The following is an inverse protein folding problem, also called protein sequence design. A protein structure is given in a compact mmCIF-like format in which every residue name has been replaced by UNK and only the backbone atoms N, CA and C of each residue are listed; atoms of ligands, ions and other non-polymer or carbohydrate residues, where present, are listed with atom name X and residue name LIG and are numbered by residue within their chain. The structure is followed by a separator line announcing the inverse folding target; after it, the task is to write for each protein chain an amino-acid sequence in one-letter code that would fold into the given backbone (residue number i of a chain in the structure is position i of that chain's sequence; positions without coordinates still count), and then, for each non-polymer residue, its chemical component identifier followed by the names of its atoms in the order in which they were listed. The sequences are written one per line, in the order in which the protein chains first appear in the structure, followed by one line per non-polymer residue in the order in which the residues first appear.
data_IF_946923504769
#
_entry.id   IF_946923504769
#
_cell.length_a   1.000
_cell.length_b   1.000
_cell.length_c   1.000
_cell.angle_alpha   90.00
_cell.angle_beta   90.00
_cell.angle_gamma   90.00
#
_symmetry.space_group_name_H-M   'P 1'
#
loop_
_entity.id
_entity.type
_entity.pdbx_description
1 polymer ?
#
# COMPACT_ATOMS: atom_id res chain seq x y z
N UNK A 1 -21.81 -39.71 66.08
CA UNK A 1 -22.43 -39.78 67.49
C UNK A 1 -23.22 -38.60 67.10
N UNK A 2 -24.39 -37.72 66.22
CA UNK A 2 -25.98 -38.06 66.84
C UNK A 2 -26.45 -37.36 65.80
N UNK A 3 -27.78 -37.49 65.18
CA UNK A 3 -28.70 -37.13 65.05
C UNK A 3 -29.30 -36.14 64.97
N UNK A 4 -30.19 -35.25 64.29
CA UNK A 4 -31.57 -35.81 63.40
C UNK A 4 -32.42 -34.98 63.64
N UNK A 5 -33.29 -34.94 62.42
CA UNK A 5 -34.63 -34.35 62.58
C UNK A 5 -35.11 -32.86 62.36
N UNK A 6 -35.79 -32.28 62.00
CA UNK A 6 -37.57 -32.63 60.80
C UNK A 6 -38.00 -31.58 61.08
N UNK A 7 -39.21 -31.41 60.52
CA UNK A 7 -40.30 -30.63 60.57
C UNK A 7 -40.47 -29.94 59.09
N UNK A 8 -41.65 -30.20 58.29
CA UNK A 8 -42.81 -30.36 57.95
C UNK A 8 -43.07 -28.93 57.74
N UNK A 9 -44.43 -29.04 56.54
CA UNK A 9 -45.44 -28.32 56.23
C UNK A 9 -45.53 -27.14 55.38
N UNK A 10 -46.39 -27.25 54.52
CA UNK A 10 -47.36 -26.18 53.90
C UNK A 10 -47.17 -24.85 53.49
N UNK A 11 -47.74 -24.87 52.67
CA UNK A 11 -48.87 -23.78 51.93
C UNK A 11 -48.49 -23.73 50.40
N UNK A 12 -50.10 -24.45 49.81
CA UNK A 12 -50.17 -24.05 49.00
C UNK A 12 -50.96 -22.93 48.36
N UNK A 13 -50.34 -21.62 46.91
CA UNK A 13 -51.47 -21.00 47.02
C UNK A 13 -51.44 -21.28 45.29
N UNK A 14 -53.07 -21.51 44.74
CA UNK A 14 -53.50 -21.80 43.62
C UNK A 14 -53.34 -20.45 42.85
N UNK A 15 -52.61 -19.76 41.97
CA UNK A 15 -52.64 -18.37 41.13
C UNK A 15 -53.36 -18.87 39.70
N UNK A 16 -54.34 -18.62 39.37
CA UNK A 16 -54.91 -18.86 38.12
C UNK A 16 -54.59 -16.99 37.00
N UNK A 17 -53.30 -16.98 36.72
CA UNK A 17 -53.46 -15.66 35.73
C UNK A 17 -53.22 -16.60 34.15
N UNK A 18 -54.14 -16.14 33.22
CA UNK A 18 -54.46 -15.58 31.89
C UNK A 18 -53.05 -15.62 30.58
N UNK A 19 -53.77 -16.11 30.24
CA UNK A 19 -52.48 -15.99 28.43
C UNK A 19 -52.63 -14.81 27.76
N UNK A 20 -51.09 -14.15 27.73
CA UNK A 20 -51.28 -13.14 26.65
C UNK A 20 -49.98 -13.83 25.80
N UNK A 21 -50.25 -14.38 24.52
CA UNK A 21 -49.38 -14.02 23.40
C UNK A 21 -48.81 -13.50 22.77
N UNK A 22 -48.04 -12.57 23.32
CA UNK A 22 -47.25 -11.40 22.68
C UNK A 22 -46.74 -12.18 21.12
N UNK A 23 -47.28 -11.53 20.12
CA UNK A 23 -46.83 -11.47 18.91
C UNK A 23 -44.90 -11.58 18.99
N UNK A 24 -44.55 -12.81 18.76
CA UNK A 24 -43.07 -12.16 18.06
C UNK A 24 -43.23 -11.88 16.24
N UNK A 25 -42.81 -10.45 16.75
CA UNK A 25 -42.00 -9.95 15.90
C UNK A 25 -40.70 -10.75 15.34
N UNK A 26 -40.81 -11.50 14.61
CA UNK A 26 -40.06 -12.37 14.07
C UNK A 26 -39.26 -10.44 13.05
N UNK A 27 -38.63 -9.62 14.12
CA UNK A 27 -37.89 -8.73 12.85
C UNK A 27 -36.37 -9.75 12.44
N UNK A 28 -36.98 -9.80 11.12
CA UNK A 28 -35.68 -10.25 10.16
C UNK A 28 -35.08 -8.71 10.19
N UNK A 29 -34.16 -8.88 11.24
CA UNK A 29 -33.09 -8.03 11.30
C UNK A 29 -32.05 -8.36 9.99
N UNK A 30 -32.11 -8.21 8.70
CA UNK A 30 -31.13 -8.00 7.27
C UNK A 30 -30.35 -6.92 8.27
N UNK A 31 -29.20 -7.30 8.92
CA UNK A 31 -27.66 -6.36 9.16
C UNK A 31 -27.51 -6.41 7.65
N UNK A 32 -28.08 -4.85 7.09
CA UNK A 32 -27.15 -4.42 5.88
C UNK A 32 -26.06 -4.41 6.28
N UNK A 33 -24.96 -5.47 6.17
CA UNK A 33 -23.86 -4.91 6.33
C UNK A 33 -23.63 -4.15 5.93
N UNK A 34 -22.97 -2.36 6.19
CA UNK A 34 -22.80 -1.65 5.18
C UNK A 34 -21.54 -2.23 4.67
N UNK A 35 -21.21 -2.32 3.18
CA UNK A 35 -20.19 -2.99 2.29
C UNK A 35 -19.04 -2.06 2.44
N UNK A 36 -17.94 -2.36 3.55
CA UNK A 36 -17.06 -1.29 3.49
C UNK A 36 -16.50 -0.93 2.45
N UNK A 37 -16.54 0.04 1.55
CA UNK A 37 -15.79 0.01 0.47
C UNK A 37 -14.36 -0.10 0.52
N UNK A 38 -13.50 -0.85 -0.27
CA UNK A 38 -12.70 -0.80 -0.89
C UNK A 38 -11.77 0.71 -0.78
N UNK A 39 -10.80 1.09 -0.60
CA UNK A 39 -10.14 2.64 -0.36
C UNK A 39 -10.00 2.97 -2.61
N UNK A 40 -10.67 4.43 -3.08
CA UNK A 40 -10.83 4.69 -3.90
C UNK A 40 -9.15 4.33 -4.24
N UNK A 41 -8.03 4.52 -3.74
CA UNK A 41 -6.43 4.33 -4.23
C UNK A 41 -5.81 3.64 -2.60
N UNK A 42 -4.47 2.82 -2.62
CA UNK A 42 -3.97 2.54 -1.70
C UNK A 42 -2.47 2.95 -2.00
N UNK A 43 -2.25 3.62 -1.48
CA UNK A 43 -0.98 4.49 -1.92
C UNK A 43 0.27 3.84 -0.20
N UNK A 44 1.11 2.91 -0.83
CA UNK A 44 2.48 2.42 -0.05
C UNK A 44 3.62 2.49 -0.36
N UNK A 45 4.09 3.32 0.36
CA UNK A 45 5.59 3.73 0.33
C UNK A 45 6.58 2.97 1.46
N UNK A 46 7.94 3.30 0.75
CA UNK A 46 8.90 2.14 1.39
C UNK A 46 10.37 2.99 1.98
N UNK A 47 10.53 3.19 2.79
CA UNK A 47 11.85 3.73 3.51
C UNK A 47 13.06 2.71 3.38
N UNK A 48 13.86 3.71 2.83
CA UNK A 48 15.42 2.90 2.56
C UNK A 48 15.99 2.47 3.98
N UNK A 49 17.71 1.89 4.21
CA UNK A 49 17.96 1.72 5.10
C UNK A 49 17.47 0.83 6.75
N UNK A 50 18.10 1.31 7.60
CA UNK A 50 17.30 0.83 8.57
C UNK A 50 16.48 2.19 9.35
N UNK A 51 16.05 3.07 8.69
CA UNK A 51 15.11 4.23 9.03
C UNK A 51 13.40 4.26 9.47
N UNK A 52 13.58 5.02 10.46
CA UNK A 52 11.96 4.54 11.10
C UNK A 52 10.92 5.42 10.21
N UNK A 53 10.44 5.39 9.76
CA UNK A 53 9.06 5.36 8.73
C UNK A 53 8.35 7.06 9.29
N UNK A 54 8.94 7.51 10.53
CA UNK A 54 8.36 8.94 11.29
C UNK A 54 9.61 9.61 10.41
N UNK A 55 10.87 9.50 10.28
CA UNK A 55 11.77 10.48 9.90
C UNK A 55 11.32 11.53 9.06
N UNK A 56 11.47 12.74 9.56
CA UNK A 56 10.56 13.82 8.14
C UNK A 56 11.64 13.63 7.48
N UNK A 57 12.62 13.85 7.54
CA UNK A 57 13.71 14.00 6.22
C UNK A 57 13.96 13.18 5.41
N UNK A 58 13.10 11.92 5.23
CA UNK A 58 13.51 11.15 4.11
C UNK A 58 12.12 11.59 3.43
N UNK A 59 13.07 11.40 2.08
CA UNK A 59 12.06 11.63 0.71
C UNK A 59 10.85 10.83 0.41
N UNK A 60 10.87 9.84 0.84
CA UNK A 60 9.33 8.91 0.79
C UNK A 60 8.48 9.41 1.75
N UNK A 61 8.69 9.77 2.59
CA UNK A 61 7.68 10.11 4.06
C UNK A 61 7.30 12.11 3.84
N UNK A 62 8.52 12.89 3.33
CA UNK A 62 7.83 13.81 2.47
C UNK A 62 7.08 14.16 1.15
N UNK A 63 7.06 13.16 0.65
CA UNK A 63 6.50 12.58 -0.58
C UNK A 63 4.59 12.57 0.06
N UNK A 64 5.02 11.51 0.68
CA UNK A 64 3.58 10.91 1.60
C UNK A 64 2.69 12.09 1.89
N UNK A 65 3.76 13.08 3.11
CA UNK A 65 2.90 13.91 3.73
C UNK A 65 2.63 15.26 2.75
N UNK A 66 2.93 15.47 1.53
CA UNK A 66 2.84 16.16 0.32
C UNK A 66 1.86 15.49 -0.03
N UNK A 67 1.61 14.86 -1.01
CA UNK A 67 0.35 13.75 -1.65
C UNK A 67 -1.01 13.57 -0.68
N UNK A 68 -0.53 13.31 0.48
CA UNK A 68 -1.63 13.24 1.83
C UNK A 68 -2.77 14.76 2.08
N UNK A 69 -2.18 15.99 1.33
CA UNK A 69 -2.76 17.22 1.13
C UNK A 69 -3.74 16.73 -0.02
N UNK A 70 -3.65 16.01 -0.96
CA UNK A 70 -4.40 16.14 -2.35
C UNK A 70 -5.10 14.68 -2.85
N UNK A 71 -5.22 13.50 -1.64
CA UNK A 71 -5.75 12.84 -1.88
C UNK A 71 -7.24 12.93 -2.00
N UNK A 72 -7.87 11.76 -2.66
CA UNK A 72 -9.51 11.80 -2.30
C UNK A 72 -9.86 11.31 -0.78
N UNK A 73 -10.85 11.65 -0.75
CA UNK A 73 -11.51 10.92 0.82
C UNK A 73 -11.61 9.48 0.55
N UNK A 74 -11.32 9.19 2.01
CA UNK A 74 -11.26 7.29 1.85
C UNK A 74 -9.59 6.74 0.90
N UNK A 75 -9.26 7.60 0.57
CA UNK A 75 -7.90 6.91 0.22
C UNK A 75 -6.75 6.64 1.70
N UNK A 76 -5.88 5.69 1.41
CA UNK A 76 -5.25 4.79 2.30
C UNK A 76 -3.94 5.65 1.77
N UNK A 77 -3.10 5.31 2.62
CA UNK A 77 -2.10 6.32 2.17
C UNK A 77 -0.95 5.88 4.06
N UNK A 78 0.14 5.29 3.52
CA UNK A 78 1.22 4.51 4.86
C UNK A 78 2.63 4.26 3.80
N UNK A 79 3.38 4.84 5.01
CA UNK A 79 4.65 4.59 4.58
C UNK A 79 5.66 3.23 5.59
N UNK A 80 6.22 2.57 4.86
CA UNK A 80 6.35 0.94 5.68
C UNK A 80 8.07 1.26 5.76
N UNK A 81 8.89 0.41 6.49
CA UNK A 81 9.98 -0.17 6.44
C UNK A 81 10.00 -1.06 5.84
N UNK A 82 11.15 -0.79 4.63
CA UNK A 82 12.09 -1.95 3.67
C UNK A 82 11.68 -3.40 3.91
N UNK A 83 12.24 -3.71 6.00
CA UNK A 83 11.89 -4.97 6.52
C UNK A 83 10.49 -5.34 6.69
N UNK A 84 9.55 -4.32 6.83
CA UNK A 84 8.37 -4.67 7.06
C UNK A 84 7.17 -4.87 5.59
N UNK A 85 7.73 -5.09 4.66
CA UNK A 85 7.23 -5.61 3.13
C UNK A 85 5.91 -6.51 3.64
N UNK A 86 5.80 -7.92 4.61
CA UNK A 86 4.70 -8.73 4.56
C UNK A 86 3.51 -8.18 5.44
N UNK A 87 4.24 -7.13 6.51
CA UNK A 87 2.91 -6.39 6.91
C UNK A 87 2.65 -4.90 6.22
N UNK A 88 2.78 -4.76 5.02
CA UNK A 88 2.51 -4.01 3.47
C UNK A 88 1.48 -5.14 3.02
N UNK A 89 1.97 -6.18 2.71
CA UNK A 89 1.02 -7.04 1.91
C UNK A 89 -0.26 -7.24 2.63
N UNK A 90 -0.11 -7.76 3.73
CA UNK A 90 -1.13 -7.99 4.82
C UNK A 90 -2.25 -6.66 5.13
N UNK A 91 -1.77 -5.45 4.83
CA UNK A 91 -2.97 -4.46 5.15
C UNK A 91 -2.87 -4.12 3.56
N UNK A 92 -2.58 -4.45 2.68
CA UNK A 92 -2.91 -4.11 1.68
C UNK A 92 -4.26 -4.81 1.15
N UNK A 93 -3.99 -6.52 1.28
CA UNK A 93 -4.86 -7.37 1.20
C UNK A 93 -6.36 -7.22 1.89
N UNK A 94 -5.86 -7.22 3.52
CA UNK A 94 -7.09 -6.40 4.53
C UNK A 94 -7.89 -5.20 4.19
N UNK A 95 -7.45 -4.06 3.23
CA UNK A 95 -7.82 -3.41 2.60
C UNK A 95 -9.36 -3.16 1.51
N UNK A 96 -8.62 -4.46 0.72
CA UNK A 96 -8.93 -5.19 -0.58
C UNK A 96 -10.75 -6.19 -0.26
N UNK A 97 -10.31 -6.83 0.63
CA UNK A 97 -11.06 -7.87 1.79
C UNK A 97 -12.54 -7.19 1.89
N UNK A 98 -13.30 -6.86 1.31
CA UNK A 98 -14.74 -5.69 1.57
C UNK A 98 -15.93 -6.17 2.22
N UNK A 99 -15.62 -7.67 2.09
CA UNK A 99 -16.86 -8.71 2.57
C UNK A 99 -16.07 -9.39 4.02
N UNK A 100 -15.29 -9.45 4.12
CA UNK A 100 -14.29 -9.55 5.70
C UNK A 100 -14.09 -11.59 5.65
N UNK A 101 -14.75 -12.35 4.49
CA UNK A 101 -14.09 -13.46 4.43
C UNK A 101 -12.97 -14.28 4.70
N UNK A 102 -11.96 -13.18 4.34
CA UNK A 102 -10.42 -13.94 4.59
C UNK A 102 -10.10 -13.85 3.15
N UNK A 103 -10.57 -14.24 1.64
CA UNK A 103 -10.19 -14.80 0.51
C UNK A 103 -10.82 -13.81 -0.30
N UNK A 104 -9.91 -13.05 -0.94
CA UNK A 104 -10.03 -11.79 -2.25
C UNK A 104 -11.18 -12.56 -3.52
N UNK A 105 -12.06 -12.05 -3.82
CA UNK A 105 -12.77 -12.28 -4.88
C UNK A 105 -12.19 -11.93 -6.40
N UNK A 106 -12.71 -12.12 -7.53
CA UNK A 106 -11.97 -11.59 -8.19
C UNK A 106 -12.74 -9.77 -8.53
N UNK A 107 -14.12 -9.85 -7.90
CA UNK A 107 -14.76 -8.30 -8.22
C UNK A 107 -13.74 -7.28 -7.17
N UNK A 108 -13.42 -7.97 -5.97
CA UNK A 108 -12.38 -6.87 -4.88
C UNK A 108 -11.16 -7.22 -5.87
N UNK A 109 -10.36 -7.70 -6.04
CA UNK A 109 -9.37 -7.79 -6.87
C UNK A 109 -9.01 -6.62 -8.22
N UNK A 110 -10.06 -6.78 -8.51
CA UNK A 110 -10.25 -5.85 -9.76
C UNK A 110 -10.54 -4.10 -9.55
N UNK A 111 -10.97 -4.27 -8.39
CA UNK A 111 -10.98 -3.14 -7.61
C UNK A 111 -9.55 -1.90 -7.18
N UNK A 112 -8.67 -3.06 -7.38
CA UNK A 112 -7.13 -2.75 -6.46
C UNK A 112 -6.55 -1.18 -7.60
N UNK A 113 -7.14 -0.32 -7.15
CA UNK A 113 -6.09 0.74 -7.37
C UNK A 113 -4.77 1.23 -6.65
N UNK A 114 -3.75 -0.03 -6.64
CA UNK A 114 -2.90 0.64 -5.99
C UNK A 114 -1.11 1.05 -6.75
N UNK A 115 -0.67 2.19 -5.96
CA UNK A 115 0.76 2.42 -6.22
C UNK A 115 1.63 2.51 -4.89
N UNK A 116 2.61 1.67 -5.89
CA UNK A 116 3.96 1.70 -4.67
C UNK A 116 5.26 2.37 -5.31
N UNK A 117 5.63 3.17 -3.96
CA UNK A 117 6.96 3.64 -4.31
C UNK A 117 8.33 3.45 -3.06
N UNK A 118 8.78 3.78 -3.32
CA UNK A 118 10.35 3.92 -2.05
C UNK A 118 11.44 4.07 -2.97
N UNK A 119 12.59 4.38 -1.84
CA UNK A 119 14.07 4.84 -2.16
C UNK A 119 14.61 3.54 -1.66
N UNK A 120 15.79 3.16 -2.37
CA UNK A 120 16.70 2.59 -2.11
C UNK A 120 16.47 1.12 -1.80
N UNK A 121 16.73 0.30 -0.66
CA UNK A 121 16.55 -0.71 0.09
C UNK A 121 14.95 -0.74 -0.18
N UNK A 122 14.03 0.19 0.08
CA UNK A 122 12.79 0.68 -0.12
C UNK A 122 12.03 0.37 -1.52
N UNK A 123 12.75 0.50 -2.73
CA UNK A 123 12.29 1.14 -4.00
C UNK A 123 12.94 -0.95 -4.21
N UNK A 124 13.36 -1.30 -3.60
CA UNK A 124 13.73 -2.73 -3.63
C UNK A 124 12.91 -3.67 -3.27
N UNK A 125 11.97 -3.32 -2.10
CA UNK A 125 11.05 -3.78 -1.47
C UNK A 125 9.77 -3.69 -2.40
N UNK A 126 9.14 -2.65 -3.33
CA UNK A 126 8.09 -2.07 -3.84
C UNK A 126 8.27 -3.39 -4.93
N UNK A 127 9.41 -3.75 -5.49
CA UNK A 127 9.21 -5.03 -6.69
C UNK A 127 9.15 -6.32 -5.82
N UNK A 128 9.23 -6.23 -5.15
CA UNK A 128 8.80 -8.00 -4.23
C UNK A 128 7.49 -8.13 -3.64
N UNK A 129 7.22 -6.52 -3.22
CA UNK A 129 5.62 -6.43 -2.94
C UNK A 129 5.10 -6.98 -4.17
N UNK A 130 4.88 -6.12 -5.42
CA UNK A 130 4.82 -6.79 -6.62
C UNK A 130 4.31 -7.68 -6.97
N UNK A 131 5.62 -8.23 -6.67
CA UNK A 131 5.52 -10.04 -7.23
C UNK A 131 4.74 -10.72 -5.97
N UNK A 132 5.08 -10.55 -4.46
CA UNK A 132 3.83 -10.64 -3.65
C UNK A 132 2.46 -10.86 -4.07
N UNK A 133 2.24 -9.73 -4.67
CA UNK A 133 0.74 -9.25 -5.09
C UNK A 133 0.14 -10.09 -5.98
N UNK A 134 1.14 -10.14 -7.39
CA UNK A 134 0.95 -10.60 -8.51
C UNK A 134 0.61 -12.35 -8.49
N UNK A 135 1.53 -12.92 -7.36
CA UNK A 135 1.05 -14.07 -6.83
C UNK A 135 -0.35 -14.55 -6.61
N UNK A 136 -0.76 -13.40 -5.76
CA UNK A 136 -1.99 -13.43 -5.10
C UNK A 136 -3.23 -12.88 -6.20
N UNK A 137 -3.33 -12.67 -7.33
CA UNK A 137 -3.91 -11.83 -8.89
C UNK A 137 -3.98 -10.34 -8.36
N UNK A 138 -3.18 -9.89 -7.69
CA UNK A 138 -3.82 -8.66 -7.46
C UNK A 138 -2.77 -7.85 -8.39
N UNK A 139 -3.68 -6.81 -8.98
CA UNK A 139 -3.13 -5.58 -9.95
C UNK A 139 -2.68 -4.59 -9.53
N UNK A 140 -1.65 -3.28 -10.09
CA UNK A 140 -0.61 -2.97 -9.27
C UNK A 140 -0.79 -1.65 -10.70
N UNK A 141 -1.02 -0.14 -9.99
CA UNK A 141 -1.43 0.80 -11.18
C UNK A 141 -0.04 0.96 -11.64
N UNK A 142 1.27 1.28 -10.36
CA UNK A 142 1.94 2.07 -10.49
C UNK A 142 3.32 1.48 -9.86
N UNK A 143 4.12 1.75 -10.35
CA UNK A 143 5.70 1.12 -9.15
C UNK A 143 6.73 2.52 -9.42
N UNK A 144 7.24 3.35 -8.23
CA UNK A 144 8.48 3.91 -9.00
C UNK A 144 9.31 3.73 -7.43
N UNK A 145 10.74 3.47 -8.44
CA UNK A 145 11.62 3.16 -7.82
C UNK A 145 12.61 4.34 -7.99
N UNK A 146 13.14 4.72 -6.61
CA UNK A 146 14.17 5.88 -6.50
C UNK A 146 15.38 5.15 -6.15
N UNK A 147 16.62 5.16 -6.94
CA UNK A 147 17.89 4.86 -6.34
C UNK A 147 17.86 3.10 -6.22
N UNK A 148 17.23 2.39 -6.53
CA UNK A 148 16.69 1.25 -6.19
C UNK A 148 18.28 0.57 -5.68
N UNK A 149 18.24 -0.08 -4.62
CA UNK A 149 19.49 -1.15 -4.28
C UNK A 149 18.54 -2.61 -4.23
N UNK A 150 19.13 -4.10 -4.91
CA UNK A 150 18.84 -4.92 -4.31
C UNK A 150 19.52 -5.30 -3.45
N UNK A 151 19.48 -6.27 -2.24
CA UNK A 151 19.73 -7.15 -0.77
C UNK A 151 20.46 -7.88 -2.14
N UNK A 152 21.23 -8.68 -1.61
CA UNK A 152 22.13 -9.86 -2.00
C UNK A 152 20.56 -10.95 -2.52
N UNK A 153 20.73 -11.67 -3.44
CA UNK A 153 20.18 -12.88 -3.64
C UNK A 153 18.59 -12.07 -3.75
N UNK A 154 18.66 -10.93 -4.03
CA UNK A 154 17.25 -10.11 -4.64
C UNK A 154 17.66 -9.65 -5.94
N UNK A 155 16.57 -9.64 -7.29
CA UNK A 155 16.42 -8.93 -8.51
C UNK A 155 15.63 -7.97 -8.27
N UNK A 156 15.25 -6.47 -8.16
CA UNK A 156 14.32 -5.51 -8.28
C UNK A 156 14.61 -4.74 -9.93
N UNK A 157 15.41 -5.46 -10.91
CA UNK A 157 15.41 -5.03 -11.97
C UNK A 157 13.73 -5.42 -13.31
N UNK A 158 13.38 -6.51 -12.85
CA UNK A 158 12.35 -7.16 -13.47
C UNK A 158 11.08 -7.18 -12.86
N UNK A 159 9.91 -6.17 -13.56
CA UNK A 159 9.30 -5.49 -12.90
C UNK A 159 8.11 -6.81 -13.19
N UNK A 160 6.95 -7.02 -12.41
CA UNK A 160 5.82 -7.88 -12.53
C UNK A 160 4.56 -8.06 -13.21
N UNK A 161 4.16 -8.94 -14.40
CA UNK A 161 3.25 -8.73 -15.02
C UNK A 161 1.93 -8.05 -14.22
N UNK A 162 1.49 -7.89 -13.37
CA UNK A 162 0.64 -7.15 -12.56
C UNK A 162 0.77 -5.66 -12.24
N UNK A 163 1.68 -5.25 -12.60
CA UNK A 163 2.26 -3.83 -12.63
C UNK A 163 2.02 -3.02 -13.95
N UNK A 164 0.56 -2.28 -14.14
CA UNK A 164 0.60 -1.53 -15.19
C UNK A 164 1.70 -0.54 -15.74
N UNK A 165 1.89 0.36 -14.99
CA UNK A 165 2.90 1.43 -15.25
C UNK A 165 4.08 1.14 -14.48
N UNK A 166 5.39 1.41 -14.26
CA UNK A 166 6.87 1.08 -13.93
C UNK A 166 7.61 2.53 -14.16
N UNK A 167 7.99 3.35 -13.57
CA UNK A 167 9.18 4.26 -13.37
C UNK A 167 10.38 3.96 -12.31
N UNK A 168 11.94 4.18 -13.07
CA UNK A 168 12.88 4.00 -12.48
C UNK A 168 13.53 5.05 -12.20
N UNK A 169 13.71 5.97 -11.17
CA UNK A 169 14.88 7.16 -11.21
C UNK A 169 16.46 6.81 -10.34
N UNK A 170 17.25 7.02 -10.29
CA UNK A 170 18.39 6.60 -10.37
C UNK A 170 19.76 7.40 -10.77
N UNK A 171 20.59 7.54 -9.81
CA UNK A 171 22.05 8.19 -10.05
C UNK A 171 23.28 6.99 -9.59
N UNK A 172 24.19 7.09 -10.80
CA UNK A 172 24.91 6.10 -11.27
C UNK A 172 26.28 6.08 -10.71
N UNK A 173 26.45 6.82 -9.75
CA UNK A 173 28.05 7.27 -9.42
C UNK A 173 27.95 6.85 -7.67
N UNK A 174 29.46 6.49 -7.31
CA UNK A 174 29.73 6.14 -5.99
C UNK A 174 29.66 4.47 -6.09
N UNK A 175 30.12 3.91 -4.75
CA UNK A 175 30.58 2.24 -4.72
C UNK A 175 28.41 1.88 -3.74
N UNK A 176 27.99 2.96 -3.72
CA UNK A 176 26.51 2.93 -3.87
C UNK A 176 25.75 3.30 -4.38
N UNK A 177 25.06 2.87 -5.53
CA UNK A 177 24.44 3.42 -7.07
C UNK A 177 23.31 2.77 -6.90
N UNK A 178 21.90 3.78 -7.63
CA UNK A 178 20.80 2.56 -8.16
C UNK A 178 21.01 1.55 -9.31
N UNK A 179 19.73 1.15 -9.49
CA UNK A 179 19.41 0.06 -10.44
C UNK A 179 19.23 1.00 -11.76
N UNK A 180 20.40 1.65 -12.75
CA UNK A 180 20.25 2.11 -13.96
C UNK A 180 19.10 1.99 -14.71
N UNK A 181 18.40 0.50 -14.70
CA UNK A 181 17.63 -0.01 -15.91
C UNK A 181 16.44 -0.79 -15.22
N UNK A 182 15.62 -0.42 -15.49
CA UNK A 182 14.66 -1.66 -14.89
C UNK A 182 13.70 -1.86 -16.61
N UNK A 183 13.21 -3.22 -15.97
CA UNK A 183 12.09 -4.23 -17.59
C UNK A 183 11.10 -4.71 -17.26
N UNK A 184 9.99 -4.77 -18.09
CA UNK A 184 8.92 -5.48 -17.80
C UNK A 184 9.39 -6.87 -17.90
N UNK A 185 8.27 -7.62 -17.34
CA UNK A 185 8.68 -9.71 -17.22
C UNK A 185 7.60 -9.29 -18.49
N UNK A 186 6.53 -8.74 -18.67
CA UNK A 186 5.99 -8.98 -20.45
C UNK A 186 5.67 -7.60 -20.90
N UNK A 187 6.20 -7.32 -21.60
CA UNK A 187 5.91 -5.24 -22.37
C UNK A 187 4.27 -5.72 -22.82
N UNK A 188 3.73 -6.41 -22.51
CA UNK A 188 2.64 -6.21 -23.37
C UNK A 188 1.40 -6.25 -22.24
N UNK A 189 1.89 -5.80 -20.80
CA UNK A 189 1.01 -5.92 -20.06
C UNK A 189 1.89 -4.83 -19.17
N UNK A 190 3.30 -4.75 -18.70
CA UNK A 190 3.41 -3.60 -18.13
C UNK A 190 4.33 -2.66 -18.91
N UNK A 191 3.95 -1.60 -18.93
CA UNK A 191 4.77 -0.40 -19.77
C UNK A 191 5.57 0.35 -18.77
N UNK A 192 7.58 0.16 -19.04
CA UNK A 192 8.03 1.13 -18.45
C UNK A 192 8.49 2.46 -19.01
N UNK A 193 7.69 3.65 -18.04
CA UNK A 193 7.41 4.60 -18.42
C UNK A 193 8.55 5.69 -18.49
N UNK A 194 9.79 5.18 -17.70
CA UNK A 194 11.31 5.63 -17.60
C UNK A 194 12.42 5.23 -16.67
N UNK A 195 13.67 5.02 -17.39
CA UNK A 195 15.06 5.35 -16.79
C UNK A 195 15.64 6.11 -16.77
N UNK A 196 15.21 7.16 -15.74
CA UNK A 196 15.27 8.76 -15.57
C UNK A 196 16.69 9.20 -14.79
N UNK A 197 17.49 9.34 -15.40
CA UNK A 197 19.25 9.90 -14.95
C UNK A 197 19.31 11.07 -14.47
N UNK A 198 19.42 10.89 -13.01
CA UNK A 198 20.12 11.91 -12.09
C UNK A 198 22.02 11.89 -12.31
N UNK A 199 22.35 12.90 -12.23
CA UNK A 199 23.98 13.26 -11.68
C UNK A 199 24.12 14.23 -11.10
N UNK A 200 24.31 13.86 -10.03
CA UNK A 200 24.67 14.79 -8.50
C UNK A 200 26.04 15.29 -8.26
N UNK A 201 26.57 14.68 -9.42
CA UNK A 201 28.20 15.28 -9.42
C UNK A 201 28.13 16.32 -10.63
N UNK A 202 27.12 16.21 -11.63
CA UNK A 202 27.24 17.80 -12.14
C UNK A 202 26.36 18.70 -11.66
N UNK A 203 25.32 18.49 -11.05
CA UNK A 203 24.20 19.16 -10.29
C UNK A 203 23.73 18.98 -8.98
N UNK A 204 24.73 19.17 -8.05
CA UNK A 204 24.38 18.37 -6.41
C UNK A 204 23.49 19.30 -5.75
N UNK A 205 23.18 18.18 -4.76
CA UNK A 205 22.04 19.03 -3.68
C UNK A 205 22.37 18.62 -2.18
N UNK A 206 22.22 20.04 -1.72
CA UNK A 206 22.49 19.97 -0.37
C UNK A 206 21.61 19.03 0.08
N UNK A 207 21.63 17.89 1.23
CA UNK A 207 20.61 17.34 2.00
C UNK A 207 20.75 17.86 3.38
N UNK A 208 19.96 18.78 4.12
CA UNK A 208 20.00 19.09 5.45
C UNK A 208 19.63 17.75 6.35
N UNK A 209 20.43 17.52 7.28
CA UNK A 209 20.07 16.52 8.19
C UNK A 209 20.73 15.29 8.17
N UNK A 210 21.36 14.51 7.11
CA UNK A 210 21.90 13.59 6.87
C UNK A 210 23.14 13.36 7.85
N UNK A 211 23.51 12.63 8.05
CA UNK A 211 24.93 12.56 9.23
C UNK A 211 26.24 12.22 8.49
N UNK A 212 27.13 12.59 9.20
CA UNK A 212 28.23 12.92 8.28
C UNK A 212 28.88 11.37 7.52
N UNK A 213 28.41 10.20 7.86
CA UNK A 213 28.60 8.67 7.24
C UNK A 213 27.96 8.49 5.87
N UNK A 214 27.08 9.02 6.10
CA UNK A 214 25.59 8.69 4.73
C UNK A 214 26.32 10.10 3.55
N UNK A 215 27.09 11.63 3.98
CA UNK A 215 27.70 12.33 3.15
C UNK A 215 28.92 11.94 2.79
N UNK A 216 29.46 10.75 3.74
CA UNK A 216 31.22 10.27 3.08
C UNK A 216 31.15 9.26 2.07
N UNK A 217 30.37 7.87 2.34
CA UNK A 217 29.59 6.58 1.82
C UNK A 217 28.81 6.46 0.87
N UNK A 218 28.15 7.41 0.86
CA UNK A 218 26.87 7.79 -0.40
C UNK A 218 26.62 8.64 -0.59
N UNK A 219 27.48 9.47 -1.13
CA UNK A 219 26.82 11.02 -1.27
C UNK A 219 25.59 11.22 -2.15
N UNK A 220 25.91 10.87 -3.18
CA UNK A 220 24.84 11.15 -4.52
C UNK A 220 24.04 10.10 -4.33
N UNK A 221 23.38 8.94 -3.75
CA UNK A 221 22.74 8.08 -3.21
C UNK A 221 21.60 8.79 -2.57
N UNK A 222 22.10 9.20 -1.54
CA UNK A 222 21.49 10.18 -0.60
C UNK A 222 20.97 11.55 -0.95
N UNK A 223 21.88 11.89 -2.19
CA UNK A 223 21.19 13.12 -2.92
C UNK A 223 19.72 12.79 -3.29
N UNK A 224 19.56 11.36 -3.92
CA UNK A 224 18.47 11.31 -4.55
C UNK A 224 17.09 11.25 -3.31
N UNK A 225 17.78 11.41 -2.23
CA UNK A 225 16.69 10.85 -1.11
C UNK A 225 16.38 12.12 -0.69
N UNK A 226 16.97 13.23 -0.63
CA UNK A 226 16.33 14.75 -0.34
C UNK A 226 16.33 16.10 -1.41
N UNK A 227 16.67 15.23 -2.71
CA UNK A 227 16.40 15.95 -4.13
C UNK A 227 14.62 16.43 -4.48
N UNK A 228 14.72 17.57 -4.34
CA UNK A 228 13.27 18.19 -4.35
C UNK A 228 12.84 18.29 -6.01
N UNK A 229 13.42 18.35 -6.61
CA UNK A 229 13.64 17.91 -8.49
C UNK A 229 12.99 16.57 -8.92
N UNK A 230 13.89 15.60 -8.01
CA UNK A 230 13.30 14.10 -8.26
C UNK A 230 11.87 13.90 -7.62
N UNK A 231 11.96 14.30 -6.01
CA UNK A 231 10.36 13.98 -5.92
C UNK A 231 9.35 14.73 -6.55
N UNK A 232 9.70 15.57 -7.01
CA UNK A 232 8.56 15.86 -7.66
C UNK A 232 8.05 15.66 -8.65
N UNK A 233 8.88 15.07 -9.80
CA UNK A 233 8.83 14.18 -10.86
C UNK A 233 7.90 12.52 -10.16
N UNK A 234 8.45 12.43 -9.03
CA UNK A 234 7.77 11.35 -8.76
C UNK A 234 6.48 11.55 -8.11
N UNK A 235 6.51 12.62 -7.57
CA UNK A 235 4.87 13.33 -6.68
C UNK A 235 3.74 13.24 -8.46
N UNK A 236 4.06 14.22 -9.37
CA UNK A 236 3.76 14.11 -10.94
C UNK A 236 3.10 12.68 -10.95
N UNK A 237 3.44 11.51 -11.26
CA UNK A 237 3.52 10.26 -11.81
C UNK A 237 2.43 9.88 -10.71
N UNK A 238 2.82 9.96 -9.61
CA UNK A 238 1.28 9.46 -8.83
C UNK A 238 0.44 10.29 -8.62
N UNK A 239 0.21 11.44 -8.70
CA UNK A 239 -0.87 12.24 -8.59
C UNK A 239 -1.47 12.04 -10.36
N UNK A 240 -0.57 12.05 -11.14
CA UNK A 240 -1.09 11.39 -12.68
C UNK A 240 -2.39 10.07 -12.81
N UNK A 241 -1.68 9.17 -11.93
CA UNK A 241 -2.80 7.95 -11.88
C UNK A 241 -3.97 8.35 -11.08
N UNK A 242 -4.01 8.95 -10.17
CA UNK A 242 -5.59 9.63 -9.65
C UNK A 242 -6.75 10.58 -10.30
N UNK A 243 -6.03 11.52 -11.28
CA UNK A 243 -6.66 11.90 -12.29
C UNK A 243 -7.43 11.10 -13.30
N UNK A 244 -9.08 11.43 -13.34
CA UNK A 244 -10.14 10.88 -14.23
C UNK A 244 -9.34 10.50 -15.17
N UNK A 245 -9.02 9.23 -15.67
CA UNK A 245 -8.92 8.98 -17.13
C UNK A 245 -10.07 9.50 -17.89
N UNK A 246 -9.66 9.95 -18.81
CA UNK A 246 -10.82 10.26 -19.69
C UNK A 246 -12.03 9.03 -20.74
N UNK A 247 -12.72 9.13 -20.03
CA UNK A 247 -13.62 7.99 -20.61
C UNK A 247 -13.30 8.16 -22.31
N UNK A 248 -13.02 7.40 -23.13
CA UNK A 248 -13.02 7.13 -24.36
C UNK A 248 -14.64 6.76 -25.01
N UNK A 249 -15.49 8.36 -24.82
CA UNK A 249 -16.51 8.00 -25.54
C UNK A 249 -16.36 7.02 -26.72
N UNK A 250 -16.74 5.50 -26.74
CA UNK A 250 -17.46 4.61 -27.75
C UNK A 250 -18.07 5.82 -28.75
N UNK A 251 -17.22 5.86 -30.11
CA UNK A 251 -18.29 6.52 -31.28
C UNK A 251 -18.67 5.49 -31.54
N UNK A 252 -20.30 6.15 -31.83
CA UNK A 252 -20.95 5.36 -32.02
C UNK A 252 -20.69 4.84 -33.98
N UNK A 253 -20.59 3.47 -34.01
CA UNK A 253 -20.47 3.06 -35.54
C UNK A 253 -21.82 3.08 -35.82
N UNK A 254 -21.21 4.79 -36.96
CA UNK A 254 -22.78 4.44 -37.91
C UNK A 254 -23.06 3.30 -38.58
N UNK A 255 -23.58 3.19 -38.62
CA UNK A 255 -24.40 1.81 -40.00
C UNK A 255 -24.57 2.30 -41.06
#
# INVERSE_FOLDING_TARGET
MSRSAGFRNLIAILGVLTAGAAPLSAADGAVISRASSAPPFILVGFAGGFIHPDNPHHGPVQLAQRIRKELPAGAYLQIFENRHRKTAFKAILNLLDTDHDGVLSRAEKARAHIILFGHSWGASAVVLLSRELDRAGVPVLLTVQVDSIAKPWQSDKMIPENVAEAANFYQPHGLIHGRSKIRASDNSKTQILGNYRFDYRKAPVNCEGASWLEHVLAPSHMQSECDPHLWTQVEALVLQQMLPQPVMAAIPQVK
#
